data_IF_733787756996
#
_entry.id   IF_733787756996
#
_cell.length_a   1.000
_cell.length_b   1.000
_cell.length_c   1.000
_cell.angle_alpha   90.00
_cell.angle_beta   90.00
_cell.angle_gamma   90.00
#
_symmetry.space_group_name_H-M   'P 1'
#
loop_
_entity.id
_entity.type
_entity.pdbx_description
1 polymer ?
#
# COMPACT_ATOMS: atom_id res chain seq x y z
N UNK A 1 -23.13 -69.56 -25.25
CA UNK A 1 -23.08 -68.41 -24.60
C UNK A 1 -23.38 -67.14 -26.02
N UNK A 2 -24.24 -66.27 -25.68
CA UNK A 2 -24.07 -64.89 -26.42
C UNK A 2 -23.20 -64.06 -25.75
N UNK A 3 -23.06 -62.60 -26.63
CA UNK A 3 -22.13 -61.54 -26.04
C UNK A 3 -22.16 -60.66 -24.96
N UNK A 4 -21.56 -60.24 -23.88
CA UNK A 4 -21.47 -59.25 -22.93
C UNK A 4 -21.67 -58.27 -23.36
N UNK A 5 -23.43 -57.30 -23.22
CA UNK A 5 -23.56 -55.86 -23.07
C UNK A 5 -22.50 -55.09 -22.40
N UNK A 6 -21.69 -54.54 -22.71
CA UNK A 6 -20.80 -53.40 -22.04
C UNK A 6 -21.68 -52.24 -22.16
N UNK A 7 -22.19 -52.13 -20.45
CA UNK A 7 -23.11 -51.04 -19.86
C UNK A 7 -22.10 -49.96 -20.42
N UNK A 8 -22.63 -48.97 -21.07
CA UNK A 8 -21.95 -47.36 -21.32
C UNK A 8 -21.85 -46.64 -19.56
N UNK A 9 -20.99 -46.29 -19.91
CA UNK A 9 -20.52 -45.38 -18.64
C UNK A 9 -21.36 -43.94 -18.67
N UNK A 10 -21.87 -43.97 -17.36
CA UNK A 10 -22.57 -42.27 -17.11
C UNK A 10 -21.68 -41.59 -17.84
N UNK A 11 -21.58 -40.86 -18.88
CA UNK A 11 -21.29 -39.38 -19.60
C UNK A 11 -21.08 -38.10 -18.00
N UNK A 12 -19.99 -38.12 -17.54
CA UNK A 12 -20.11 -37.11 -16.45
C UNK A 12 -20.17 -35.61 -17.30
N UNK A 13 -21.47 -34.88 -16.65
CA UNK A 13 -22.11 -33.16 -17.24
C UNK A 13 -21.07 -32.90 -17.18
N UNK A 14 -20.62 -32.58 -18.29
CA UNK A 14 -19.13 -31.26 -18.91
C UNK A 14 -19.81 -29.84 -17.76
N UNK A 15 -18.93 -29.62 -16.90
CA UNK A 15 -19.48 -28.30 -15.93
C UNK A 15 -20.06 -27.10 -16.56
N UNK A 16 -19.88 -26.47 -17.81
CA UNK A 16 -20.15 -25.56 -19.02
C UNK A 16 -21.43 -26.10 -18.92
N UNK A 17 -22.25 -27.40 -19.26
CA UNK A 17 -23.90 -27.35 -19.31
C UNK A 17 -24.57 -27.05 -18.31
N UNK A 18 -24.03 -27.43 -16.86
CA UNK A 18 -24.66 -27.62 -15.72
C UNK A 18 -24.97 -26.05 -15.36
N UNK A 19 -23.40 -25.05 -15.78
CA UNK A 19 -23.91 -23.66 -15.13
C UNK A 19 -24.73 -22.76 -16.51
N UNK A 20 -24.99 -23.73 -18.19
CA UNK A 20 -25.93 -23.32 -18.83
C UNK A 20 -26.51 -23.34 -18.78
N UNK A 21 -27.45 -24.58 -18.40
CA UNK A 21 -28.69 -24.95 -17.72
C UNK A 21 -29.46 -24.34 -16.51
N UNK A 22 -28.40 -23.84 -15.37
CA UNK A 22 -28.65 -22.92 -14.31
C UNK A 22 -28.65 -21.18 -14.75
N UNK A 23 -28.58 -21.46 -16.22
CA UNK A 23 -28.79 -19.51 -16.96
C UNK A 23 -30.63 -20.03 -17.48
N UNK A 24 -30.36 -21.47 -17.80
CA UNK A 24 -32.19 -20.94 -18.60
C UNK A 24 -33.22 -21.09 -17.45
N UNK A 25 -32.75 -21.60 -16.48
CA UNK A 25 -34.06 -21.20 -15.35
C UNK A 25 -34.15 -19.43 -14.55
N UNK A 26 -33.00 -18.70 -15.17
CA UNK A 26 -33.13 -17.28 -14.75
C UNK A 26 -34.08 -16.44 -15.61
N UNK A 27 -34.41 -17.51 -16.91
CA UNK A 27 -36.05 -16.59 -17.88
C UNK A 27 -36.94 -17.37 -18.17
N UNK A 28 -37.93 -17.18 -17.48
CA UNK A 28 -39.21 -17.28 -17.77
C UNK A 28 -40.23 -16.73 -16.84
N UNK A 29 -40.57 -15.38 -17.06
CA UNK A 29 -41.87 -15.11 -16.61
C UNK A 29 -43.01 -15.48 -17.24
N UNK A 30 -43.59 -16.06 -15.66
CA UNK A 30 -45.19 -16.37 -16.07
C UNK A 30 -45.39 -14.79 -16.30
N UNK A 31 -46.47 -15.14 -17.63
CA UNK A 31 -47.22 -13.97 -17.94
C UNK A 31 -48.26 -13.27 -17.17
N UNK A 32 -47.66 -11.98 -16.67
CA UNK A 32 -48.87 -11.48 -15.68
C UNK A 32 -48.59 -10.82 -14.15
N UNK A 33 -47.41 -11.37 -13.68
CA UNK A 33 -46.44 -11.16 -12.12
C UNK A 33 -45.91 -9.43 -12.31
N UNK A 34 -47.17 -8.63 -11.61
CA UNK A 34 -46.11 -7.75 -11.23
C UNK A 34 -44.72 -7.91 -10.46
N UNK A 35 -43.71 -7.56 -10.57
CA UNK A 35 -42.47 -7.66 -9.65
C UNK A 35 -42.41 -6.40 -8.36
N UNK A 36 -42.07 -7.07 -7.56
CA UNK A 36 -42.47 -6.46 -6.04
C UNK A 36 -40.21 -5.72 -6.00
N UNK A 37 -40.17 -4.57 -5.47
CA UNK A 37 -38.87 -4.42 -5.47
C UNK A 37 -37.81 -5.27 -5.06
N UNK A 38 -38.73 -6.26 -3.60
CA UNK A 38 -38.30 -7.52 -2.92
C UNK A 38 -37.59 -8.34 -4.51
N UNK A 39 -38.95 -8.55 -4.93
CA UNK A 39 -38.79 -9.92 -5.94
C UNK A 39 -36.98 -9.16 -7.03
N UNK A 40 -37.35 -8.18 -7.46
CA UNK A 40 -35.65 -7.70 -8.10
C UNK A 40 -35.20 -7.86 -6.92
N UNK A 41 -34.53 -7.35 -5.90
CA UNK A 41 -33.69 -7.57 -4.95
C UNK A 41 -32.98 -8.96 -4.71
N UNK A 42 -34.18 -9.70 -4.12
CA UNK A 42 -33.91 -11.49 -4.31
C UNK A 42 -33.18 -11.75 -5.62
N UNK A 43 -33.77 -11.55 -7.24
CA UNK A 43 -33.34 -12.02 -8.29
C UNK A 43 -32.05 -10.93 -8.85
N UNK A 44 -31.52 -9.91 -8.28
CA UNK A 44 -30.19 -9.56 -8.22
C UNK A 44 -29.32 -10.55 -7.24
N UNK A 45 -29.16 -10.63 -5.77
CA UNK A 45 -28.32 -11.61 -5.08
C UNK A 45 -28.39 -12.78 -5.60
N UNK A 46 -29.76 -13.75 -6.06
CA UNK A 46 -29.53 -14.79 -6.37
C UNK A 46 -28.99 -14.90 -7.93
N UNK A 47 -28.18 -13.72 -9.00
CA UNK A 47 -27.48 -13.68 -9.80
C UNK A 47 -26.03 -13.41 -9.75
N UNK A 48 -26.12 -12.82 -8.54
CA UNK A 48 -24.58 -12.47 -7.91
C UNK A 48 -23.83 -13.75 -7.38
N UNK A 49 -24.79 -14.37 -6.33
CA UNK A 49 -24.56 -15.80 -5.75
C UNK A 49 -23.92 -16.67 -7.22
N UNK A 50 -25.24 -17.26 -8.28
CA UNK A 50 -24.48 -18.21 -8.82
C UNK A 50 -23.13 -17.46 -9.99
N UNK A 51 -23.41 -15.79 -10.35
CA UNK A 51 -22.13 -15.41 -11.11
C UNK A 51 -20.87 -16.30 -10.38
N UNK A 52 -20.92 -15.40 -8.81
CA UNK A 52 -19.75 -15.83 -8.07
C UNK A 52 -19.01 -17.29 -8.42
N UNK A 53 -20.77 -18.35 -7.65
CA UNK A 53 -20.03 -20.06 -7.64
C UNK A 53 -19.61 -20.13 -9.40
N UNK A 54 -19.96 -19.91 -10.22
CA UNK A 54 -19.65 -20.02 -11.38
C UNK A 54 -17.87 -19.69 -12.13
N UNK A 55 -17.73 -18.22 -11.22
CA UNK A 55 -16.31 -17.91 -11.14
C UNK A 55 -15.27 -18.80 -10.49
N UNK A 56 -16.48 -19.22 -9.28
CA UNK A 56 -15.32 -20.13 -8.15
C UNK A 56 -15.13 -21.30 -8.48
N UNK A 57 -16.03 -22.10 -9.17
CA UNK A 57 -15.38 -23.36 -10.14
C UNK A 57 -14.68 -23.09 -11.11
N UNK A 58 -14.84 -22.20 -11.77
CA UNK A 58 -13.49 -21.76 -13.00
C UNK A 58 -12.68 -21.79 -12.15
N UNK A 59 -12.11 -21.37 -11.37
CA UNK A 59 -11.16 -20.96 -10.73
C UNK A 59 -10.15 -22.04 -10.50
N UNK A 60 -10.88 -23.37 -10.42
CA UNK A 60 -10.28 -24.47 -10.11
C UNK A 60 -9.31 -24.34 -11.25
N UNK A 61 -9.89 -24.04 -12.80
CA UNK A 61 -8.76 -24.46 -14.01
C UNK A 61 -8.36 -23.46 -14.80
N UNK A 62 -8.72 -22.60 -14.74
CA UNK A 62 -8.36 -20.83 -15.01
C UNK A 62 -7.64 -19.73 -14.07
N UNK A 63 -6.16 -19.60 -14.51
CA UNK A 63 -5.72 -18.63 -13.83
C UNK A 63 -6.25 -17.16 -13.68
N UNK A 64 -7.10 -17.11 -14.49
CA UNK A 64 -7.76 -15.94 -14.97
C UNK A 64 -9.25 -15.70 -13.92
N UNK A 65 -9.40 -16.74 -14.30
CA UNK A 65 -10.98 -16.95 -13.32
C UNK A 65 -10.10 -16.53 -11.46
N UNK A 66 -9.26 -17.72 -10.89
CA UNK A 66 -8.61 -17.29 -9.64
C UNK A 66 -8.10 -15.92 -9.39
N UNK A 67 -7.77 -14.84 -10.25
CA UNK A 67 -7.90 -13.39 -10.24
C UNK A 67 -9.33 -12.95 -9.86
N UNK A 68 -9.86 -13.21 -10.66
CA UNK A 68 -11.81 -12.86 -10.67
C UNK A 68 -11.85 -12.84 -9.19
N UNK A 69 -11.77 -14.12 -8.78
CA UNK A 69 -12.23 -14.94 -7.30
C UNK A 69 -11.65 -13.95 -6.45
N UNK A 70 -10.13 -13.83 -6.68
CA UNK A 70 -9.22 -13.15 -5.64
C UNK A 70 -9.86 -11.52 -5.49
N UNK A 71 -10.06 -11.05 -6.78
CA UNK A 71 -10.60 -10.03 -6.61
C UNK A 71 -11.85 -9.54 -6.12
N UNK A 72 -12.71 -10.22 -6.00
CA UNK A 72 -13.96 -10.60 -5.23
C UNK A 72 -13.69 -10.30 -3.82
N UNK A 73 -12.47 -11.36 -3.29
CA UNK A 73 -12.16 -11.69 -2.07
C UNK A 73 -11.90 -10.45 -1.24
N UNK A 74 -10.74 -9.58 -1.79
CA UNK A 74 -10.05 -8.70 -1.56
C UNK A 74 -10.93 -7.11 -1.48
N UNK A 75 -11.83 -7.05 -2.65
CA UNK A 75 -13.42 -6.23 -2.25
C UNK A 75 -14.01 -6.00 -0.95
N UNK A 76 -13.82 -7.53 -0.56
CA UNK A 76 -15.25 -7.88 0.25
C UNK A 76 -14.27 -7.76 1.46
N UNK A 77 -12.63 -8.14 1.42
CA UNK A 77 -11.98 -7.65 3.23
C UNK A 77 -11.22 -5.90 3.10
N UNK A 78 -11.28 -5.28 1.84
CA UNK A 78 -11.20 -3.90 2.03
C UNK A 78 -12.59 -3.22 2.44
N UNK A 79 -13.10 -3.85 2.35
CA UNK A 79 -14.76 -3.48 2.69
C UNK A 79 -14.96 -3.41 4.28
N UNK A 80 -14.79 -4.92 4.23
CA UNK A 80 -14.65 -5.22 6.20
C UNK A 80 -13.75 -4.19 7.20
N UNK A 81 -12.44 -4.14 5.84
CA UNK A 81 -11.67 -3.24 7.04
C UNK A 81 -12.24 -1.86 6.89
N UNK A 82 -12.56 -1.22 6.33
CA UNK A 82 -13.27 0.33 6.21
C UNK A 82 -14.02 0.51 7.35
N UNK A 83 -15.12 -0.69 7.48
CA UNK A 83 -16.10 -0.57 8.63
C UNK A 83 -15.71 -1.20 10.05
N UNK A 84 -14.86 -2.06 9.99
CA UNK A 84 -14.39 -2.79 11.37
C UNK A 84 -12.95 -2.33 12.01
N UNK A 85 -12.27 -2.01 10.87
CA UNK A 85 -11.28 -1.26 11.38
C UNK A 85 -11.08 -0.93 12.75
N UNK A 86 -10.34 -0.76 13.67
CA UNK A 86 -10.09 0.20 14.76
C UNK A 86 -8.93 0.54 15.16
N UNK A 87 -7.74 0.56 13.87
CA UNK A 87 -6.45 0.87 14.20
C UNK A 87 -6.02 2.22 14.78
N UNK A 88 -6.81 3.44 14.87
CA UNK A 88 -6.40 4.20 15.22
C UNK A 88 -7.20 4.52 16.65
N UNK A 89 -7.51 3.56 17.37
CA UNK A 89 -8.20 3.51 18.85
C UNK A 89 -6.81 2.64 19.52
N UNK A 90 -6.01 3.50 20.13
CA UNK A 90 -5.40 3.19 21.01
C UNK A 90 -5.28 4.56 22.44
N UNK A 91 -4.87 3.87 23.50
CA UNK A 91 -5.09 4.81 24.71
C UNK A 91 -3.36 5.20 24.84
N UNK A 92 -3.02 6.83 24.28
CA UNK A 92 -1.20 6.90 24.73
C UNK A 92 -1.26 6.54 26.33
N UNK A 93 -0.51 6.20 26.74
CA UNK A 93 0.21 6.15 28.35
C UNK A 93 0.51 7.51 28.46
N UNK A 94 -0.22 8.47 29.62
CA UNK A 94 0.04 9.68 29.83
C UNK A 94 1.61 9.32 30.39
N UNK A 95 1.85 8.86 31.13
CA UNK A 95 3.20 8.90 31.60
C UNK A 95 4.38 8.45 30.61
N UNK A 96 4.75 8.15 29.75
CA UNK A 96 5.43 7.92 28.79
C UNK A 96 5.18 8.87 27.49
N UNK A 97 6.35 10.38 28.06
CA UNK A 97 6.63 11.18 26.87
C UNK A 97 7.84 10.59 26.26
N UNK A 98 7.92 11.04 25.20
CA UNK A 98 9.36 10.67 24.48
C UNK A 98 10.12 11.78 24.96
N UNK A 99 10.00 13.20 25.68
CA UNK A 99 10.71 13.63 25.90
C UNK A 99 11.86 13.41 27.23
N UNK A 100 11.12 12.10 28.00
CA UNK A 100 12.05 11.70 29.09
C UNK A 100 13.16 11.00 28.73
N UNK A 101 13.12 9.57 27.09
CA UNK A 101 14.12 9.50 26.89
C UNK A 101 15.11 10.59 26.49
N UNK A 102 14.69 11.63 26.15
CA UNK A 102 16.04 12.28 25.45
C UNK A 102 16.52 13.35 26.18
N UNK A 103 15.61 13.60 27.73
CA UNK A 103 16.28 14.55 28.94
C UNK A 103 17.27 13.58 29.28
N UNK A 104 17.23 12.43 29.65
CA UNK A 104 17.42 11.61 30.83
C UNK A 104 19.34 11.06 30.25
N UNK A 105 19.58 11.34 29.31
CA UNK A 105 20.84 11.03 28.57
C UNK A 105 20.42 9.26 28.13
N UNK A 106 19.19 8.49 28.27
CA UNK A 106 19.18 7.20 28.10
C UNK A 106 19.25 6.89 26.98
N UNK A 107 19.65 7.72 25.75
CA UNK A 107 19.71 7.59 24.02
C UNK A 107 20.71 6.51 24.09
N UNK A 108 20.37 5.30 24.05
CA UNK A 108 21.48 3.78 23.26
C UNK A 108 22.08 4.58 22.20
N UNK A 109 21.09 3.84 21.07
CA UNK A 109 21.05 4.34 19.93
C UNK A 109 20.31 5.29 19.04
N UNK A 110 20.88 5.89 18.14
CA UNK A 110 20.29 6.75 16.96
C UNK A 110 20.92 6.42 15.42
N UNK A 111 19.63 6.62 14.40
CA UNK A 111 19.67 6.40 13.49
C UNK A 111 18.85 7.88 12.81
N UNK A 112 19.51 8.41 11.64
CA UNK A 112 18.40 8.81 10.77
C UNK A 112 17.48 8.40 10.03
N UNK A 113 16.33 8.49 9.69
CA UNK A 113 15.22 8.42 9.38
C UNK A 113 14.79 9.33 8.26
N UNK A 114 14.59 9.36 6.60
CA UNK A 114 13.88 10.00 5.59
C UNK A 114 12.88 9.09 5.49
N UNK A 115 11.65 10.16 5.60
CA UNK A 115 10.60 9.80 5.09
C UNK A 115 10.10 10.55 3.86
N UNK A 116 9.90 9.70 2.50
CA UNK A 116 9.45 10.05 1.54
C UNK A 116 7.79 10.11 1.22
N UNK A 117 6.95 10.88 1.37
CA UNK A 117 5.45 10.74 0.80
C UNK A 117 5.59 10.31 -0.68
N UNK A 118 3.76 9.34 -0.71
CA UNK A 118 3.74 8.86 -1.67
C UNK A 118 3.33 10.34 -2.98
N UNK A 119 3.18 9.85 -4.06
CA UNK A 119 2.69 11.51 -4.95
C UNK A 119 1.09 11.14 -4.88
N UNK A 120 -0.03 11.66 -5.78
CA UNK A 120 -1.85 11.67 -5.49
C UNK A 120 -1.49 10.24 -6.30
N UNK A 121 -2.62 9.84 -5.76
CA UNK A 121 -2.91 8.31 -5.72
C UNK A 121 -4.31 8.56 -6.93
N UNK A 122 -4.93 7.31 -7.48
CA UNK A 122 -6.76 7.32 -8.43
C UNK A 122 -7.31 7.20 -7.68
N UNK A 123 -7.09 6.96 -5.97
CA UNK A 123 -7.91 7.29 -5.18
C UNK A 123 -8.48 9.22 -4.54
N UNK A 124 -7.01 9.04 -4.70
CA UNK A 124 -6.83 10.91 -4.10
C UNK A 124 -7.69 11.51 -5.37
N UNK A 125 -7.33 11.43 -6.92
CA UNK A 125 -7.82 11.91 -7.88
C UNK A 125 -9.37 11.74 -8.00
N UNK A 126 -10.22 11.18 -7.39
CA UNK A 126 -11.54 10.70 -7.22
C UNK A 126 -12.18 11.49 -6.23
N UNK A 127 -11.51 11.00 -5.11
CA UNK A 127 -12.68 11.50 -3.58
C UNK A 127 -11.67 12.86 -3.37
N UNK A 128 -10.23 13.31 -2.79
CA UNK A 128 -10.27 14.15 -2.38
C UNK A 128 -9.11 15.12 -3.24
N UNK A 129 -9.62 15.02 -4.27
CA UNK A 129 -9.31 16.58 -5.63
C UNK A 129 -11.64 17.00 -4.50
N UNK A 130 -11.41 19.01 -5.00
CA UNK A 130 -12.61 19.55 -5.11
C UNK A 130 -13.64 18.69 -5.41
N UNK A 131 -15.14 18.82 -4.68
CA UNK A 131 -16.02 18.01 -5.36
C UNK A 131 -17.18 18.91 -6.28
N UNK A 132 -16.52 18.75 -7.28
CA UNK A 132 -17.15 19.87 -8.19
C UNK A 132 -18.06 18.90 -9.34
N UNK A 133 -18.49 19.50 -10.82
CA UNK A 133 -18.92 18.77 -11.46
C UNK A 133 -18.23 17.65 -12.23
N UNK A 134 -16.29 17.80 -12.33
CA UNK A 134 -15.76 16.49 -12.75
C UNK A 134 -16.19 15.13 -11.76
N UNK A 135 -16.47 15.57 -10.64
CA UNK A 135 -16.62 14.17 -9.52
C UNK A 135 -17.16 13.19 -10.15
N UNK A 136 -18.43 13.29 -10.67
CA UNK A 136 -19.36 12.34 -10.82
C UNK A 136 -18.85 11.55 -12.32
N UNK A 137 -17.89 12.31 -13.05
CA UNK A 137 -17.11 11.78 -14.43
C UNK A 137 -16.03 10.88 -13.67
N UNK A 138 -14.99 11.27 -12.74
CA UNK A 138 -13.82 10.62 -12.41
C UNK A 138 -14.41 9.51 -11.53
N UNK A 139 -15.50 9.32 -10.88
CA UNK A 139 -15.83 8.36 -10.47
C UNK A 139 -16.76 7.18 -11.14
N UNK A 140 -17.63 7.61 -12.21
CA UNK A 140 -17.84 6.52 -13.39
C UNK A 140 -16.46 5.88 -14.15
N UNK A 141 -15.80 6.68 -14.50
CA UNK A 141 -14.59 6.29 -15.06
C UNK A 141 -13.67 5.28 -14.40
N UNK A 142 -13.06 5.71 -13.07
CA UNK A 142 -12.92 5.12 -12.39
C UNK A 142 -13.45 3.67 -11.90
N UNK A 143 -15.37 3.79 -11.92
CA UNK A 143 -15.75 1.93 -11.44
C UNK A 143 -15.37 1.37 -13.01
N UNK A 144 -15.38 2.03 -14.67
CA UNK A 144 -14.98 1.07 -15.73
C UNK A 144 -13.90 0.74 -15.78
N UNK A 145 -12.94 1.56 -15.03
CA UNK A 145 -11.29 1.20 -15.27
C UNK A 145 -10.96 -0.17 -14.16
N UNK A 146 -12.23 -0.12 -13.21
CA UNK A 146 -11.67 -1.35 -12.32
C UNK A 146 -12.27 -2.46 -12.75
N UNK A 147 -13.58 -2.43 -13.61
CA UNK A 147 -14.58 -3.53 -14.24
C UNK A 147 -13.14 -3.83 -15.79
N UNK A 148 -12.72 -3.01 -16.21
CA UNK A 148 -11.38 -3.62 -17.20
C UNK A 148 -10.24 -4.34 -16.38
N UNK A 149 -10.31 -4.14 -15.29
CA UNK A 149 -9.13 -4.72 -14.65
C UNK A 149 -9.60 -5.83 -13.33
N UNK A 150 -10.45 -6.20 -13.37
CA UNK A 150 -11.76 -7.23 -12.40
C UNK A 150 -10.71 -8.90 -12.81
N UNK A 151 -10.23 -9.02 -13.77
CA UNK A 151 -9.19 -10.19 -13.82
C UNK A 151 -7.54 -10.01 -14.23
N UNK A 152 -7.21 -8.91 -13.61
CA UNK A 152 -5.96 -8.22 -13.70
C UNK A 152 -5.65 -8.55 -11.88
N UNK A 153 -3.87 -8.53 -11.44
CA UNK A 153 -3.64 -8.33 -10.09
C UNK A 153 -3.46 -6.75 -9.84
N UNK A 154 -4.28 -6.29 -10.39
CA UNK A 154 -4.36 -4.33 -10.23
C UNK A 154 -5.38 -4.08 -10.15
N UNK A 155 -5.50 -2.73 -9.66
CA UNK A 155 -6.72 -2.35 -9.14
C UNK A 155 -6.64 -0.84 -9.34
N UNK A 156 -7.63 -0.07 -9.84
CA UNK A 156 -7.91 1.25 -9.92
C UNK A 156 -8.22 2.24 -7.90
N UNK A 157 -9.06 1.17 -7.02
CA UNK A 157 -9.96 1.64 -6.36
C UNK A 157 -8.81 0.92 -5.20
N UNK A 158 -8.77 -0.20 -5.05
CA UNK A 158 -7.75 -1.20 -3.57
C UNK A 158 -6.41 -1.15 -4.00
N UNK A 159 -5.50 -0.42 -3.03
CA UNK A 159 -4.27 -0.09 -3.06
C UNK A 159 -3.62 0.39 -4.15
N UNK A 160 -4.51 1.75 -3.98
CA UNK A 160 -4.61 2.51 -5.71
C UNK A 160 -3.76 2.89 -5.95
N UNK A 161 -3.20 2.88 -7.57
CA UNK A 161 -1.82 3.49 -8.12
C UNK A 161 -1.78 4.99 -7.87
N UNK A 162 -0.62 5.27 -8.38
CA UNK A 162 -0.34 6.79 -9.00
C UNK A 162 -1.41 7.07 -9.93
N UNK A 163 -2.26 8.18 -9.69
CA UNK A 163 -2.48 8.90 -10.54
C UNK A 163 -1.33 9.68 -12.05
N UNK A 164 -2.13 10.21 -12.60
CA UNK A 164 -1.03 11.23 -13.88
C UNK A 164 -0.59 12.14 -12.82
N UNK A 165 -0.88 12.97 -12.28
CA UNK A 165 -0.23 13.58 -11.84
C UNK A 165 0.54 13.15 -10.69
N UNK A 166 0.28 12.40 -9.76
CA UNK A 166 1.20 11.39 -8.69
C UNK A 166 2.58 11.17 -9.53
N UNK A 167 2.14 10.76 -10.99
CA UNK A 167 3.74 9.89 -11.55
C UNK A 167 4.44 11.28 -12.08
N UNK A 168 3.82 12.34 -12.31
CA UNK A 168 4.40 13.90 -12.57
C UNK A 168 5.08 14.62 -11.20
N UNK A 169 4.68 14.61 -9.97
CA UNK A 169 5.06 14.56 -8.84
C UNK A 169 6.78 13.76 -8.79
N UNK A 170 6.09 12.71 -9.03
CA UNK A 170 7.66 11.55 -8.50
C UNK A 170 8.69 11.84 -9.43
N UNK A 171 8.06 12.08 -10.75
CA UNK A 171 9.28 12.74 -11.45
C UNK A 171 10.24 14.13 -11.28
N UNK A 172 9.47 14.93 -10.77
CA UNK A 172 9.93 16.14 -10.47
C UNK A 172 10.49 16.10 -9.25
N UNK A 173 10.46 15.08 -8.38
CA UNK A 173 11.67 14.89 -7.48
C UNK A 173 12.35 14.11 -7.64
N UNK A 174 12.44 13.02 -8.64
CA UNK A 174 13.34 12.15 -9.24
C UNK A 174 14.24 13.16 -10.06
N UNK A 175 13.87 14.13 -10.83
CA UNK A 175 14.56 15.03 -11.91
C UNK A 175 15.45 16.32 -10.79
N UNK A 176 14.39 16.64 -9.28
CA UNK A 176 15.30 17.19 -8.30
C UNK A 176 16.60 16.34 -7.77
N UNK A 177 16.19 15.56 -7.22
CA UNK A 177 17.62 14.38 -6.90
C UNK A 177 18.72 14.03 -8.48
N UNK A 178 18.07 14.33 -9.20
CA UNK A 178 19.15 13.87 -10.30
C UNK A 178 20.12 15.27 -10.86
N UNK A 179 19.38 16.05 -10.27
CA UNK A 179 20.10 17.61 -10.82
C UNK A 179 21.30 17.96 -9.27
N UNK A 180 20.57 17.48 -8.08
CA UNK A 180 21.37 17.17 -6.90
C UNK A 180 22.64 16.95 -7.14
N UNK A 181 22.69 15.50 -7.30
CA UNK A 181 22.98 14.29 -7.50
C UNK A 181 24.52 14.83 -8.73
N UNK A 182 23.55 15.10 -9.65
CA UNK A 182 25.41 15.77 -10.59
C UNK A 182 26.39 17.50 -9.91
N UNK A 183 25.39 17.35 -8.94
CA UNK A 183 26.49 18.88 -8.26
C UNK A 183 27.90 17.82 -7.44
N UNK A 184 27.18 16.46 -7.54
CA UNK A 184 28.52 15.42 -6.62
C UNK A 184 27.61 15.47 -4.99
N UNK A 185 28.62 15.29 -3.99
CA UNK A 185 28.22 15.09 -2.72
C UNK A 185 28.43 16.84 -1.74
N UNK A 186 27.44 16.76 -1.18
CA UNK A 186 27.33 17.84 -0.44
C UNK A 186 28.10 17.85 1.20
N UNK A 187 28.02 19.05 1.77
CA UNK A 187 28.11 18.61 3.65
C UNK A 187 27.02 17.85 4.18
N UNK A 188 26.08 17.99 3.03
CA UNK A 188 24.49 17.69 3.52
C UNK A 188 24.43 16.35 3.51
N UNK A 189 25.20 15.18 4.96
CA UNK A 189 25.03 13.67 4.74
C UNK A 189 24.17 13.01 4.34
N UNK A 190 22.53 13.74 4.77
CA UNK A 190 21.59 13.00 4.87
C UNK A 190 21.01 13.08 3.37
N UNK A 191 21.43 14.31 2.82
CA UNK A 191 21.04 14.07 1.06
C UNK A 191 22.17 13.57 0.42
N UNK A 192 23.06 13.17 1.00
CA UNK A 192 24.37 12.32 0.16
C UNK A 192 23.86 10.66 0.12
N UNK A 193 23.33 10.42 1.38
CA UNK A 193 22.56 9.18 1.71
C UNK A 193 21.18 8.93 1.14
N UNK A 194 20.30 9.91 0.50
CA UNK A 194 19.19 10.05 -0.48
C UNK A 194 20.08 9.50 -1.57
N UNK A 195 20.60 10.74 -1.98
CA UNK A 195 21.11 10.70 -3.72
C UNK A 195 21.61 9.72 -3.49
N UNK A 196 22.66 8.85 -2.64
CA UNK A 196 23.36 7.40 -2.93
C UNK A 196 24.76 7.82 -3.35
N UNK A 197 25.57 8.93 -2.94
CA UNK A 197 26.64 9.62 -3.10
C UNK A 197 27.80 10.01 -2.23
N UNK A 198 26.98 9.79 -0.88
CA UNK A 198 27.68 9.68 0.39
C UNK A 198 28.37 8.56 0.65
N UNK A 199 29.11 8.55 2.02
CA UNK A 199 30.08 7.51 2.40
C UNK A 199 28.63 6.86 3.67
N UNK A 200 28.00 7.37 3.99
CA UNK A 200 26.50 6.38 5.31
C UNK A 200 25.45 5.28 4.07
N UNK A 201 26.37 4.39 4.96
CA UNK A 201 25.44 3.01 4.86
C UNK A 201 24.28 3.52 4.93
N UNK A 202 23.27 3.30 3.80
CA UNK A 202 22.09 3.69 3.72
C UNK A 202 20.70 2.77 3.54
N UNK A 203 19.74 2.16 3.96
CA UNK A 203 18.70 1.30 3.10
C UNK A 203 17.53 2.07 2.77
N UNK A 204 16.79 1.74 1.72
CA UNK A 204 15.56 1.90 1.00
C UNK A 204 14.91 0.76 1.24
N UNK A 205 13.52 1.52 2.11
CA UNK A 205 12.52 1.08 2.23
C UNK A 205 11.05 1.89 2.14
N UNK A 206 9.66 0.49 1.86
CA UNK A 206 8.49 1.38 0.78
C UNK A 206 7.50 0.40 2.02
N UNK A 207 6.35 1.13 2.03
CA UNK A 207 5.28 0.49 2.70
C UNK A 207 5.05 -0.59 1.79
N UNK A 208 4.19 -1.66 1.97
CA UNK A 208 3.39 -2.60 0.62
C UNK A 208 2.58 -2.14 -0.03
N UNK A 209 2.10 -0.76 -0.19
CA UNK A 209 0.98 -0.05 -0.80
C UNK A 209 1.61 0.48 -2.31
N UNK A 210 1.23 0.44 -3.65
CA UNK A 210 1.56 0.35 -4.60
C UNK A 210 2.31 2.00 -4.92
N UNK A 211 1.24 2.85 -4.25
CA UNK A 211 1.32 4.50 -4.65
C UNK A 211 3.04 4.55 -3.80
N UNK A 212 2.80 4.21 -2.86
CA UNK A 212 4.39 4.39 -1.96
C UNK A 212 5.58 3.72 -2.66
N UNK A 213 5.56 2.46 -2.85
CA UNK A 213 6.49 1.76 -3.79
C UNK A 213 6.68 2.42 -5.29
N UNK A 214 5.65 2.64 -5.76
CA UNK A 214 6.35 3.61 -7.40
C UNK A 214 6.40 5.04 -6.79
N UNK A 215 6.10 5.12 -6.22
CA UNK A 215 6.60 6.98 -5.66
C UNK A 215 8.11 6.96 -5.29
N UNK A 216 8.91 5.73 -4.69
CA UNK A 216 10.08 5.75 -3.97
C UNK A 216 11.08 5.35 -4.75
N UNK A 217 10.42 4.37 -5.92
CA UNK A 217 10.98 3.66 -7.01
C UNK A 217 11.40 4.91 -8.30
N UNK A 218 10.17 5.48 -8.63
CA UNK A 218 10.55 6.57 -9.05
C UNK A 218 11.50 7.96 -8.34
N UNK A 219 11.53 8.33 -7.53
CA UNK A 219 12.36 9.19 -6.59
C UNK A 219 13.79 8.90 -6.86
N UNK A 220 13.97 7.62 -6.50
CA UNK A 220 15.20 7.00 -5.96
C UNK A 220 15.90 6.24 -7.66
N UNK A 221 15.19 6.13 -8.56
CA UNK A 221 15.26 5.60 -10.07
C UNK A 221 17.21 6.04 -10.63
N UNK A 222 17.78 6.49 -10.09
CA UNK A 222 19.07 7.13 -10.64
C UNK A 222 20.12 6.31 -9.86
N UNK A 223 19.89 6.20 -8.34
CA UNK A 223 20.86 5.53 -7.82
C UNK A 223 20.32 3.80 -7.78
N UNK A 224 18.81 3.49 -7.99
CA UNK A 224 18.56 2.12 -8.18
C UNK A 224 19.27 1.40 -9.55
N UNK A 225 19.12 2.32 -10.77
CA UNK A 225 19.61 2.22 -11.88
C UNK A 225 20.78 2.29 -12.15
N UNK A 226 21.65 2.33 -11.26
CA UNK A 226 23.53 3.09 -11.59
C UNK A 226 23.90 1.80 -11.68
N UNK A 227 25.09 2.24 -12.67
CA UNK A 227 25.99 0.49 -13.39
C UNK A 227 26.18 -0.72 -11.98
N UNK A 228 26.27 -1.43 -11.76
CA UNK A 228 26.46 -2.09 -10.55
C UNK A 228 26.37 -1.99 -9.04
N UNK A 229 24.61 -1.07 -9.07
CA UNK A 229 24.04 -1.02 -8.27
C UNK A 229 23.03 -2.06 -7.61
N UNK A 230 23.45 -2.81 -6.23
CA UNK A 230 22.76 -4.12 -5.84
C UNK A 230 21.39 -3.48 -5.40
N UNK A 231 21.15 -2.53 -5.13
CA UNK A 231 20.28 -1.70 -4.00
C UNK A 231 19.06 -2.41 -4.64
N UNK A 232 18.18 -2.47 -3.04
CA UNK A 232 16.79 -2.93 -3.20
C UNK A 232 15.99 -1.84 -2.15
N UNK A 233 14.58 -2.35 -2.75
CA UNK A 233 13.40 -1.46 -2.20
C UNK A 233 13.12 -2.66 -1.18
N UNK A 234 13.52 -2.59 0.48
CA UNK A 234 12.61 -3.79 1.02
C UNK A 234 11.03 -2.70 0.91
N UNK A 235 10.24 -4.11 1.18
CA UNK A 235 8.94 -4.27 1.33
C UNK A 235 8.45 -4.36 2.44
N UNK A 236 8.05 -3.42 3.78
CA UNK A 236 7.88 -3.63 4.91
C UNK A 236 6.57 -2.95 5.32
N UNK A 237 5.59 -4.29 5.60
CA UNK A 237 4.49 -3.63 5.81
C UNK A 237 3.64 -3.27 7.14
N UNK A 238 4.73 -2.59 7.91
CA UNK A 238 4.82 -1.99 9.02
C UNK A 238 3.94 -0.73 8.59
N UNK A 239 4.49 -0.01 7.29
CA UNK A 239 5.00 1.00 6.90
C UNK A 239 3.53 1.64 5.82
N UNK A 240 2.48 0.24 5.93
CA UNK A 240 0.74 0.26 5.46
C UNK A 240 0.20 1.68 6.03
N UNK A 241 -0.41 2.33 5.28
CA UNK A 241 -1.20 3.45 5.56
C UNK A 241 -1.93 2.82 6.59
N UNK A 242 -2.38 3.88 7.70
CA UNK A 242 -3.16 3.65 9.10
C UNK A 242 -5.09 4.47 8.47
N UNK A 243 -5.06 4.04 7.71
CA UNK A 243 -6.94 4.65 7.06
C UNK A 243 -7.98 4.25 6.83
N UNK A 244 -8.75 3.94 7.58
CA UNK A 244 -10.00 3.84 7.02
C UNK A 244 -10.67 3.67 5.60
N UNK A 245 -9.88 3.10 4.45
CA UNK A 245 -10.36 2.93 3.19
C UNK A 245 -9.93 2.09 2.81
N UNK A 246 -10.86 1.78 1.15
CA UNK A 246 -9.95 0.26 0.73
C UNK A 246 -8.75 0.76 -0.07
N UNK A 247 -8.42 2.05 -0.36
CA UNK A 247 -7.44 1.96 -0.87
C UNK A 247 -5.90 1.83 0.35
N UNK A 248 -6.59 1.99 1.12
CA UNK A 248 -5.26 1.08 2.08
C UNK A 248 -5.13 -0.50 2.35
N UNK A 249 -6.23 -0.61 1.54
CA UNK A 249 -5.72 -2.38 1.60
C UNK A 249 -4.81 -2.91 0.68
N UNK A 250 -3.80 -3.29 0.79
CA UNK A 250 -2.55 -3.93 -0.01
C UNK A 250 -3.19 -5.44 -0.72
N UNK A 251 -2.54 -4.89 -2.14
CA UNK A 251 -3.00 -6.18 -3.28
C UNK A 251 -1.69 -7.29 -2.89
N UNK A 252 -0.97 -7.11 -2.07
CA UNK A 252 0.47 -7.68 -1.71
C UNK A 252 0.26 -8.49 -0.14
N UNK A 253 -1.20 -9.22 -0.43
CA UNK A 253 -1.73 -9.55 0.96
C UNK A 253 -1.06 -10.39 1.87
N UNK A 254 -0.24 -11.79 1.24
CA UNK A 254 0.63 -12.57 2.10
C UNK A 254 2.21 -12.53 2.32
N UNK A 255 2.20 -12.92 3.30
CA UNK A 255 3.77 -12.71 3.35
C UNK A 255 4.71 -13.12 2.35
N UNK A 256 5.56 -12.22 1.99
CA UNK A 256 6.57 -12.18 1.14
C UNK A 256 5.84 -12.08 -0.24
N UNK A 257 4.91 -11.69 -0.07
CA UNK A 257 3.72 -11.21 -1.99
C UNK A 257 4.91 -9.92 -2.20
N UNK A 258 5.35 -10.21 -3.64
CA UNK A 258 5.93 -8.68 -3.86
C UNK A 258 4.68 -7.90 -4.34
N UNK A 259 5.03 -6.61 -4.22
CA UNK A 259 3.96 -5.76 -4.47
C UNK A 259 3.45 -5.55 -6.41
N UNK A 260 2.35 -5.30 -6.54
CA UNK A 260 1.84 -5.60 -7.52
C UNK A 260 2.16 -4.38 -8.55
N UNK A 261 2.82 -3.93 -9.73
CA UNK A 261 3.63 -2.43 -9.80
C UNK A 261 3.54 -2.52 -11.58
N UNK A 262 2.28 -2.68 -11.93
CA UNK A 262 1.97 -3.10 -13.22
C UNK A 262 2.27 -2.04 -14.64
N UNK A 263 2.37 -0.68 -13.43
CA UNK A 263 2.85 0.48 -14.63
C UNK A 263 3.99 1.11 -14.31
N UNK A 264 4.78 0.43 -13.13
CA UNK A 264 6.11 1.01 -13.05
C UNK A 264 7.39 1.09 -14.19
N UNK A 265 7.28 0.16 -14.70
CA UNK A 265 8.35 0.33 -15.90
C UNK A 265 7.93 1.26 -17.03
N UNK A 266 6.64 1.66 -17.09
CA UNK A 266 6.04 2.69 -18.29
C UNK A 266 6.60 4.11 -17.53
N UNK A 267 6.63 4.18 -15.99
CA UNK A 267 6.66 5.15 -15.05
C UNK A 267 8.11 5.53 -15.12
N UNK A 268 9.18 4.90 -14.97
CA UNK A 268 10.52 4.84 -15.00
C UNK A 268 11.13 4.74 -16.59
N UNK A 269 10.38 4.59 -17.85
CA UNK A 269 10.41 4.79 -19.03
C UNK A 269 11.82 3.72 -19.49
N UNK A 270 11.62 2.71 -18.76
CA UNK A 270 12.29 1.29 -19.33
C UNK A 270 11.35 0.12 -20.04
N UNK A 271 12.04 -1.19 -20.74
CA UNK A 271 10.91 -1.74 -21.36
C UNK A 271 10.67 -2.52 -20.59
N UNK A 272 11.06 -3.08 -19.54
CA UNK A 272 9.91 -4.10 -18.71
C UNK A 272 11.09 -4.20 -17.41
N UNK A 273 10.66 -4.16 -16.50
CA UNK A 273 10.98 -4.94 -14.99
C UNK A 273 10.89 -6.11 -14.26
N UNK A 274 11.34 -6.50 -14.13
CA UNK A 274 11.74 -7.74 -12.98
C UNK A 274 11.20 -7.36 -11.89
N UNK A 275 10.02 -7.65 -11.27
CA UNK A 275 9.52 -7.01 -9.80
C UNK A 275 10.13 -7.68 -8.77
N UNK A 276 10.97 -8.58 -8.91
CA UNK A 276 12.11 -9.26 -7.77
C UNK A 276 13.15 -9.11 -8.13
N UNK A 277 13.69 -8.07 -9.00
CA UNK A 277 14.71 -7.69 -9.04
C UNK A 277 15.47 -6.26 -8.41
N UNK A 278 14.37 -5.51 -8.02
CA UNK A 278 13.91 -4.38 -7.99
C UNK A 278 13.19 -4.32 -6.25
N UNK A 279 12.30 -5.18 -5.90
CA UNK A 279 12.06 -5.25 -4.42
C UNK A 279 12.66 -6.45 -3.51
N UNK A 280 12.26 -6.16 -2.65
CA UNK A 280 13.26 -7.44 -1.24
C UNK A 280 11.69 -7.45 -0.71
N UNK A 281 11.09 -8.48 -1.10
CA UNK A 281 9.88 -8.76 0.02
C UNK A 281 10.02 -9.18 1.26
N UNK A 282 10.93 -10.12 1.94
CA UNK A 282 11.17 -10.47 2.95
C UNK A 282 10.70 -9.77 4.38
N UNK A 283 10.42 -8.84 4.50
CA UNK A 283 10.05 -7.99 5.32
C UNK A 283 8.32 -7.92 5.09
N UNK A 284 7.46 -8.27 4.00
CA UNK A 284 6.48 -7.96 3.85
C UNK A 284 5.63 -9.22 4.34
N UNK A 285 5.18 -8.47 5.40
CA UNK A 285 4.11 -9.31 6.25
C UNK A 285 2.47 -9.87 5.79
N UNK A 286 2.59 -8.93 4.86
CA UNK A 286 1.17 -8.97 3.84
C UNK A 286 0.51 -7.61 4.75
N UNK A 287 -1.56 -7.99 4.50
CA UNK A 287 -2.43 -7.31 4.88
C UNK A 287 -2.22 -7.12 6.13
N UNK A 288 -2.18 -6.16 7.12
CA UNK A 288 -2.52 -6.28 7.92
C UNK A 288 -4.52 -6.75 8.54
N UNK A 289 -4.00 -7.26 9.53
CA UNK A 289 -5.18 -7.95 10.25
C UNK A 289 -6.52 -6.82 11.37
N UNK A 290 -7.70 -7.00 11.12
CA UNK A 290 -8.56 -5.75 10.84
C UNK A 290 -8.61 -4.75 12.58
N UNK A 291 -8.09 -5.90 13.76
CA UNK A 291 -7.11 -5.53 15.51
C UNK A 291 -6.18 -4.94 15.04
N UNK A 292 -5.50 -4.81 14.49
CA UNK A 292 -3.84 -4.55 14.68
C UNK A 292 -4.03 -3.01 15.09
N UNK A 293 -3.34 -2.40 15.60
CA UNK A 293 -3.60 -1.03 16.02
C UNK A 293 -2.14 -0.18 15.78
N UNK A 294 -2.32 1.17 14.97
CA UNK A 294 -1.32 1.82 13.89
C UNK A 294 0.30 1.65 14.96
N UNK A 295 -0.12 2.15 16.65
CA UNK A 295 1.01 1.76 17.36
C UNK A 295 2.10 0.88 17.29
N UNK A 296 1.32 -0.56 17.02
CA UNK A 296 1.96 -1.60 17.04
C UNK A 296 2.75 -1.84 15.87
N UNK A 297 2.48 -1.13 14.70
CA UNK A 297 3.31 -1.03 13.26
C UNK A 297 4.38 0.30 13.77
N UNK A 298 3.96 0.77 14.55
CA UNK A 298 4.99 2.12 14.42
C UNK A 298 6.18 1.60 15.52
N UNK A 299 5.88 0.98 16.03
CA UNK A 299 6.72 0.01 17.24
C UNK A 299 8.08 -1.11 16.45
N UNK A 300 7.00 -1.98 15.32
CA UNK A 300 7.88 -2.64 14.49
C UNK A 300 8.48 -2.06 13.28
N UNK A 301 8.14 -1.46 12.83
CA UNK A 301 9.03 0.08 12.04
C UNK A 301 10.10 0.24 12.76
N UNK A 302 9.74 0.81 14.27
CA UNK A 302 11.00 1.71 14.59
C UNK A 302 12.58 0.66 15.36
N UNK A 303 11.49 -0.53 15.59
CA UNK A 303 12.62 -1.76 15.86
C UNK A 303 13.08 -2.37 14.60
N UNK A 304 12.71 -2.20 13.70
CA UNK A 304 12.91 -2.62 12.38
C UNK A 304 14.43 -2.02 11.80
N UNK A 305 14.30 -0.17 12.29
CA UNK A 305 14.96 0.49 11.92
C UNK A 305 16.16 0.44 12.52
N UNK A 306 16.14 0.58 13.96
CA UNK A 306 17.32 0.53 15.19
C UNK A 306 17.90 -0.82 15.20
N UNK A 307 17.57 -2.19 14.23
CA UNK A 307 18.26 -3.43 14.26
C UNK A 307 19.06 -3.45 12.62
N UNK A 308 18.66 -2.19 11.75
CA UNK A 308 19.82 -1.96 10.74
C UNK A 308 20.93 -1.50 10.94
N UNK A 309 21.91 -2.58 10.00
CA UNK A 309 23.27 -1.87 9.86
C UNK A 309 23.48 -0.43 9.17
N UNK A 310 22.24 0.15 8.48
CA UNK A 310 22.53 1.11 8.20
C UNK A 310 22.24 2.07 8.88
N UNK A 311 22.82 3.49 8.55
CA UNK A 311 22.89 4.62 9.34
C UNK A 311 21.81 5.19 8.93
N UNK A 312 21.26 5.31 8.02
CA UNK A 312 19.75 5.61 7.41
C UNK A 312 19.08 5.34 6.87
N UNK A 313 17.76 4.97 7.19
CA UNK A 313 16.79 4.02 6.31
C UNK A 313 15.77 5.31 5.31
N UNK A 314 15.79 5.39 4.47
CA UNK A 314 15.04 6.03 3.27
C UNK A 314 13.65 5.07 3.12
N UNK A 315 12.44 6.00 3.95
CA UNK A 315 11.07 5.04 3.99
C UNK A 315 10.13 5.80 3.07
N UNK A 316 9.69 5.25 1.99
CA UNK A 316 8.44 5.90 1.83
C UNK A 316 7.08 5.02 1.89
N UNK A 317 6.44 6.20 2.03
CA UNK A 317 5.04 6.15 3.25
C UNK A 317 4.17 6.78 2.54
N UNK A 318 3.33 7.16 3.75
CA UNK A 318 1.88 7.87 3.79
C UNK A 318 1.42 9.12 4.79
N UNK A 319 0.90 9.99 4.46
CA UNK A 319 0.64 10.97 5.17
C UNK A 319 0.15 10.92 6.56
N UNK A 320 -0.95 9.73 6.58
CA UNK A 320 -1.25 9.68 8.17
C UNK A 320 -0.74 8.61 9.14
N UNK A 321 -0.24 7.90 8.88
CA UNK A 321 1.07 7.08 9.52
C UNK A 321 2.36 7.50 9.91
N UNK A 322 2.64 8.69 8.89
CA UNK A 322 3.82 9.73 9.15
C UNK A 322 3.10 10.62 10.55
N UNK A 323 2.14 11.23 10.19
CA UNK A 323 1.69 12.13 11.18
C UNK A 323 1.49 11.74 12.55
N UNK A 324 0.69 10.30 12.51
CA UNK A 324 0.88 9.45 13.83
C UNK A 324 1.70 8.81 14.19
N UNK A 325 2.75 8.53 13.38
CA UNK A 325 3.86 8.23 14.13
C UNK A 325 4.41 9.32 14.61
N UNK A 326 4.59 10.87 14.46
CA UNK A 326 5.00 11.92 14.64
C UNK A 326 4.53 12.51 16.28
N UNK A 327 3.23 11.76 16.14
CA UNK A 327 2.26 12.33 17.56
C UNK A 327 2.86 11.24 18.20
N UNK A 328 3.38 9.66 18.44
CA UNK A 328 3.65 8.90 18.96
C UNK A 328 5.13 9.29 19.42
N UNK A 329 5.72 9.43 19.07
CA UNK A 329 7.31 9.72 19.08
C UNK A 329 7.73 10.97 19.46
N UNK A 330 7.40 12.31 18.77
CA UNK A 330 7.52 13.51 19.09
C UNK A 330 7.32 13.52 20.40
N UNK A 331 8.43 14.27 21.83
CA UNK A 331 7.70 15.10 22.75
C UNK A 331 6.09 15.75 22.62
N UNK A 332 5.52 15.86 23.80
CA UNK A 332 4.08 16.10 23.30
C UNK A 332 3.90 17.14 23.71
N UNK A 333 4.78 18.56 24.36
CA UNK A 333 4.82 19.88 24.00
C UNK A 333 5.86 19.88 22.41
N UNK A 334 6.15 19.30 21.54
CA UNK A 334 6.75 20.03 20.59
C UNK A 334 5.64 20.23 19.62
N UNK A 335 6.26 21.09 19.27
CA UNK A 335 5.60 22.47 18.03
C UNK A 335 5.55 21.58 16.76
N UNK A 336 6.80 21.04 16.63
CA UNK A 336 7.19 20.29 15.09
C UNK A 336 5.48 20.20 13.96
N UNK A 337 5.35 20.61 13.24
CA UNK A 337 4.62 20.27 12.25
C UNK A 337 4.61 19.27 11.75
N UNK A 338 4.76 18.25 11.69
CA UNK A 338 4.62 16.41 11.93
C UNK A 338 3.30 16.20 12.78
N UNK A 339 3.24 16.89 13.64
CA UNK A 339 2.06 16.47 14.78
C UNK A 339 0.77 16.97 14.33
N UNK A 340 0.49 17.86 13.17
CA UNK A 340 -0.92 18.14 12.74
C UNK A 340 -0.94 18.66 11.64
N UNK A 341 0.54 18.77 10.64
CA UNK A 341 0.09 19.06 9.35
C UNK A 341 0.97 17.53 8.41
N UNK A 342 0.27 17.28 6.75
CA UNK A 342 0.40 15.93 6.63
C UNK A 342 1.91 16.79 5.53
N UNK A 343 2.54 16.09 5.63
CA UNK A 343 3.83 15.93 4.73
C UNK A 343 3.22 16.31 3.11
N UNK A 344 3.84 17.05 2.17
CA UNK A 344 3.15 17.24 0.83
C UNK A 344 3.37 16.30 -0.32
N UNK A 345 2.80 16.14 -1.02
CA UNK A 345 2.86 14.90 -1.95
C UNK A 345 4.05 14.67 -2.54
N UNK A 346 4.83 13.89 -2.56
CA UNK A 346 6.45 13.74 -2.68
C UNK A 346 7.35 14.65 -1.76
N UNK A 347 6.56 15.00 -1.09
CA UNK A 347 7.78 15.62 -0.07
C UNK A 347 8.37 14.69 1.19
N UNK A 348 9.61 15.36 1.20
CA UNK A 348 10.83 14.50 1.92
C UNK A 348 10.98 15.50 3.25
N UNK A 349 11.07 14.51 4.31
CA UNK A 349 11.49 15.25 5.72
C UNK A 349 12.73 13.60 6.40
N UNK A 350 13.64 14.35 7.33
CA UNK A 350 14.51 14.35 7.83
C UNK A 350 14.14 14.02 9.34
N UNK A 351 14.90 13.08 9.77
CA UNK A 351 14.91 13.14 11.53
C UNK A 351 16.01 12.30 11.74
N UNK A 352 15.96 12.09 13.44
CA UNK A 352 16.90 11.27 14.11
C UNK A 352 15.61 10.60 14.94
N UNK A 353 15.63 8.93 14.81
CA UNK A 353 14.95 8.16 15.83
C UNK A 353 15.93 8.05 16.59
N UNK A 354 15.56 8.02 18.24
CA UNK A 354 16.08 7.62 18.95
C UNK A 354 16.22 6.23 19.73
N UNK A 355 16.72 5.26 20.24
CA UNK A 355 15.85 4.52 21.02
C UNK A 355 17.24 4.61 22.62
N UNK A 356 16.36 3.86 23.33
CA UNK A 356 16.92 3.89 24.42
C UNK A 356 15.98 2.65 25.71
N UNK A 357 16.56 2.45 27.00
CA UNK A 357 16.05 1.88 27.86
C UNK A 357 15.74 3.14 29.30
N UNK A 358 14.78 3.72 29.60
CA UNK A 358 14.35 4.46 30.53
C UNK A 358 14.09 3.64 31.63
N UNK A 359 14.25 3.71 32.93
CA UNK A 359 14.43 3.34 34.18
C UNK A 359 12.94 3.00 34.58
N UNK A 360 12.10 3.80 34.62
CA UNK A 360 10.77 3.43 34.95
C UNK A 360 9.39 3.01 33.45
N UNK A 361 10.12 3.00 32.08
CA UNK A 361 9.31 2.72 31.21
C UNK A 361 10.08 1.73 30.69
N UNK A 362 10.96 1.18 30.62
CA UNK A 362 11.65 0.47 30.19
C UNK A 362 12.32 0.94 28.06
N UNK A 363 11.78 0.18 26.94
CA UNK A 363 12.15 0.38 26.48
C UNK A 363 11.69 1.11 25.79
N UNK A 364 12.13 2.45 25.34
CA UNK A 364 11.30 3.81 24.53
C UNK A 364 11.78 4.00 23.17
N UNK A 365 11.69 4.82 22.35
CA UNK A 365 11.35 5.50 21.18
C UNK A 365 11.57 6.91 20.95
N UNK A 366 11.73 7.73 20.61
CA UNK A 366 11.34 8.95 20.61
C UNK A 366 12.37 9.84 19.06
N UNK A 367 11.77 10.89 18.75
CA UNK A 367 11.80 11.48 17.47
C UNK A 367 12.50 12.91 18.20
N UNK A 368 13.56 12.90 16.91
CA UNK A 368 14.50 14.55 17.41
C UNK A 368 14.78 14.61 15.97
N UNK A 369 15.30 16.12 16.17
CA UNK A 369 16.07 16.95 14.83
C UNK A 369 15.29 16.90 13.61
N UNK A 370 14.13 17.37 13.27
CA UNK A 370 13.32 17.21 12.13
C UNK A 370 13.63 18.25 11.54
N UNK A 371 13.84 17.94 10.11
CA UNK A 371 14.20 19.06 9.08
C UNK A 371 13.48 18.39 7.91
N UNK A 372 13.11 19.31 7.04
CA UNK A 372 12.55 19.54 5.70
C UNK A 372 13.75 19.36 4.71
N UNK A 373 13.40 18.29 3.50
CA UNK A 373 14.41 18.33 2.55
C UNK A 373 14.26 19.04 1.21
N UNK A 374 12.80 18.52 1.18
CA UNK A 374 11.92 18.76 -0.12
C UNK A 374 10.40 18.77 0.11
N UNK A 375 9.97 20.00 -0.08
CA UNK A 375 8.17 20.51 0.01
C UNK A 375 7.41 20.30 1.33
N UNK A 376 8.28 19.10 2.16
CA UNK A 376 7.94 19.51 3.54
C UNK A 376 6.31 19.23 4.33
N UNK A 377 6.24 20.38 5.11
CA UNK A 377 4.80 19.75 5.79
C UNK A 377 3.82 21.17 5.37
N UNK A 378 2.81 20.72 4.54
CA UNK A 378 2.22 21.55 4.24
C UNK A 378 1.57 22.77 4.82
N UNK A 379 1.24 23.48 4.07
CA UNK A 379 1.31 24.83 4.98
C UNK A 379 0.06 25.55 5.69
#
# INVERSE_FOLDING_TARGET
>A
MPPWTRAREPVKPRPLRAVLDAFKTLETPRAGVRWTVLDIIIMIVRSVVLAYGALLTLSLVSPRARRGVRKVQDAARASAHVVLSDEKKWKKDASRDPRALLASGSVERRKTVVFVRHGESTWNEVFNRKFDHTFPTRLIGGVLREMVKFFERDSFFIDSPLSALGVEQARALSKHFDDLRAKGASEDEVLNAILGVGTKKSVIVSSNLRRAVNTTANALWSRLSASGSTEKIVIHSALQEVARNVDTYALASNKGDVVPTPTLARELRIPSLGDRELFDATENAGQKPLGRKGVDSFREFAAWVMNQDAEVVIAGGHSIWFREWFREFLPRDSQCAGKSKKIVNCGVVSFDLCFGRHPDHGEMYAVDNVREIYGGFAK
#
